data_IF_296057959465
#
_entry.id   IF_296057959465
#
_cell.length_a   1.000
_cell.length_b   1.000
_cell.length_c   1.000
_cell.angle_alpha   90.00
_cell.angle_beta   90.00
_cell.angle_gamma   90.00
#
_symmetry.space_group_name_H-M   'P 1'
#
loop_
_entity.id
_entity.type
_entity.pdbx_description
1 polymer ?
#
# COMPACT_ATOMS: atom_id res chain seq x y z
N UNK A 1 -6.96 25.90 13.11
CA UNK A 1 -7.07 24.49 13.05
C UNK A 1 -6.96 23.44 11.69
N UNK A 2 -7.54 24.27 10.64
CA UNK A 2 -7.31 23.72 9.12
C UNK A 2 -5.69 24.26 8.57
N UNK A 3 -5.01 24.81 9.01
CA UNK A 3 -3.88 25.59 8.98
C UNK A 3 -2.52 24.31 9.28
N UNK A 4 -3.07 23.92 10.74
CA UNK A 4 -2.20 22.76 11.19
C UNK A 4 -2.06 21.26 10.97
N UNK A 5 -3.66 21.18 10.34
CA UNK A 5 -3.95 20.28 9.39
C UNK A 5 -3.20 19.64 8.59
N UNK A 6 -2.96 20.90 7.47
CA UNK A 6 -1.81 21.07 6.06
C UNK A 6 -0.59 20.75 6.75
N UNK A 7 -0.22 21.79 7.35
CA UNK A 7 1.17 21.59 8.13
C UNK A 7 1.82 19.90 8.38
N UNK A 8 0.71 19.44 9.01
CA UNK A 8 0.94 18.05 9.56
C UNK A 8 0.60 17.12 8.38
N UNK A 9 0.19 17.34 7.43
CA UNK A 9 -0.24 16.46 5.84
C UNK A 9 1.05 16.58 5.12
N UNK A 10 1.64 17.88 5.06
CA UNK A 10 2.94 18.25 4.17
C UNK A 10 3.95 17.70 5.19
N UNK A 11 4.07 17.55 6.30
CA UNK A 11 5.39 17.33 7.28
C UNK A 11 5.02 15.63 6.70
N UNK A 12 4.18 15.02 6.99
CA UNK A 12 3.75 13.34 7.04
C UNK A 12 4.37 12.87 5.45
N UNK A 13 4.08 13.50 4.65
CA UNK A 13 4.34 13.59 3.27
C UNK A 13 6.27 13.03 3.11
N UNK A 14 6.49 14.95 3.48
CA UNK A 14 8.02 14.93 3.78
C UNK A 14 9.12 13.59 3.79
N UNK A 15 8.30 13.61 5.18
CA UNK A 15 8.94 12.63 6.17
C UNK A 15 8.85 11.03 5.47
N UNK A 16 7.86 10.49 5.02
CA UNK A 16 7.40 9.74 4.08
C UNK A 16 8.45 9.58 3.12
N UNK A 17 8.55 10.55 1.85
CA UNK A 17 9.56 10.12 0.85
C UNK A 17 11.04 10.52 1.65
N UNK A 18 11.04 11.36 2.28
CA UNK A 18 12.79 11.53 2.51
C UNK A 18 12.73 9.47 3.62
N UNK A 19 12.07 9.31 4.35
CA UNK A 19 12.68 8.15 4.63
C UNK A 19 12.90 6.71 3.59
N UNK A 20 11.52 6.92 2.79
CA UNK A 20 11.92 5.99 1.53
C UNK A 20 12.82 6.17 1.06
N UNK A 21 13.45 6.90 0.39
CA UNK A 21 14.30 7.42 -0.90
C UNK A 21 15.46 7.01 -0.02
N UNK A 22 15.69 7.26 1.50
CA UNK A 22 17.08 6.83 2.48
C UNK A 22 17.02 5.07 2.73
N UNK A 23 15.75 4.50 2.68
CA UNK A 23 16.00 3.35 2.51
C UNK A 23 16.27 2.62 1.15
N UNK A 24 15.89 3.40 0.01
CA UNK A 24 16.25 2.86 -1.39
C UNK A 24 17.67 2.93 -1.40
N UNK A 25 18.25 4.24 -1.11
CA UNK A 25 19.71 4.28 -1.06
C UNK A 25 20.20 3.45 0.12
N UNK A 26 20.14 3.40 0.88
CA UNK A 26 20.72 2.39 1.76
C UNK A 26 20.82 1.03 1.37
N UNK A 27 19.74 0.73 0.82
CA UNK A 27 19.62 -0.85 0.06
C UNK A 27 20.69 -0.86 -1.08
N UNK A 28 20.28 0.01 -2.02
CA UNK A 28 21.17 0.11 -3.29
C UNK A 28 22.73 -0.64 -2.78
N UNK A 29 23.09 0.55 -1.50
CA UNK A 29 24.61 0.46 -1.11
C UNK A 29 25.37 -1.04 -0.46
N UNK A 30 24.29 -1.34 -0.17
CA UNK A 30 25.02 -3.05 0.35
C UNK A 30 25.50 -3.56 -0.44
N UNK A 31 26.54 -4.27 -0.16
CA UNK A 31 27.13 -5.43 -0.88
C UNK A 31 26.14 -6.74 -1.34
N UNK A 32 26.76 -7.14 -1.98
CA UNK A 32 25.57 -8.16 -2.87
C UNK A 32 25.52 -9.17 -2.34
N UNK A 33 25.87 -9.99 -0.90
CA UNK A 33 26.15 -10.80 -0.18
C UNK A 33 25.09 -10.73 0.89
N UNK A 34 24.45 -9.31 0.96
CA UNK A 34 23.94 -8.38 1.90
C UNK A 34 22.00 -8.05 1.17
N UNK A 35 22.44 -7.89 -0.52
CA UNK A 35 20.97 -8.04 -0.89
C UNK A 35 20.50 -9.06 -1.08
N UNK A 36 18.69 -8.91 -1.17
CA UNK A 36 17.97 -10.24 -1.03
C UNK A 36 17.97 -10.71 -2.78
N UNK A 37 19.14 -11.10 -3.69
CA UNK A 37 19.41 -11.63 -4.59
C UNK A 37 19.68 -12.85 -4.55
N UNK A 38 19.92 -13.47 -3.34
CA UNK A 38 20.45 -14.76 -3.29
C UNK A 38 19.26 -15.80 -2.98
N UNK A 39 17.97 -15.39 -3.28
CA UNK A 39 16.58 -15.82 -3.42
C UNK A 39 16.16 -16.33 -4.52
N UNK A 40 15.81 -17.41 -4.78
CA UNK A 40 15.10 -17.97 -6.18
C UNK A 40 14.42 -16.60 -6.92
N UNK A 41 15.01 -15.85 -8.08
CA UNK A 41 15.02 -15.14 -8.70
C UNK A 41 13.71 -15.74 -10.01
N UNK A 42 12.89 -15.08 -10.44
CA UNK A 42 12.01 -15.94 -11.33
C UNK A 42 12.85 -15.70 -12.23
N UNK A 43 13.50 -14.97 -12.87
CA UNK A 43 14.30 -15.46 -14.17
C UNK A 43 15.33 -16.41 -13.98
N UNK A 44 15.75 -16.63 -12.77
CA UNK A 44 16.55 -18.03 -13.26
C UNK A 44 16.07 -19.75 -13.34
N UNK A 45 14.97 -19.46 -14.52
CA UNK A 45 14.59 -20.73 -14.98
C UNK A 45 14.06 -21.70 -14.04
N UNK A 46 15.11 -22.98 -14.77
CA UNK A 46 14.74 -24.34 -14.45
C UNK A 46 15.40 -23.93 -12.34
N UNK A 47 16.00 -23.29 -12.45
CA UNK A 47 16.48 -23.00 -10.63
C UNK A 47 15.63 -22.50 -9.82
N UNK A 48 14.74 -21.50 -10.30
CA UNK A 48 13.91 -20.50 -9.73
C UNK A 48 12.71 -22.14 -9.10
N UNK A 49 12.52 -23.43 -9.47
CA UNK A 49 11.56 -23.81 -9.22
C UNK A 49 12.14 -24.81 -7.75
N UNK A 50 13.45 -25.05 -6.85
CA UNK A 50 13.87 -25.50 -6.11
C UNK A 50 14.46 -24.58 -5.10
N UNK A 51 14.16 -23.25 -5.55
CA UNK A 51 15.14 -22.22 -4.79
C UNK A 51 16.71 -21.69 -5.45
N UNK A 52 16.85 -22.13 -6.07
CA UNK A 52 18.33 -21.65 -6.49
C UNK A 52 18.76 -20.60 -7.23
N UNK A 53 20.17 -20.36 -7.19
CA UNK A 53 20.39 -18.96 -8.02
C UNK A 53 21.54 -19.45 -9.15
N UNK A 54 22.26 -18.74 -10.01
CA UNK A 54 23.19 -18.65 -10.85
C UNK A 54 24.75 -18.95 -9.98
N UNK A 55 24.47 -18.56 -8.49
CA UNK A 55 25.29 -18.91 -7.81
C UNK A 55 26.04 -20.34 -7.42
N UNK A 56 25.13 -21.31 -7.80
CA UNK A 56 25.05 -22.84 -7.25
C UNK A 56 26.02 -23.44 -8.65
N UNK A 57 26.12 -22.78 -9.64
CA UNK A 57 27.23 -23.30 -10.58
C UNK A 57 28.45 -23.01 -10.73
N UNK A 58 29.59 -23.85 -10.91
CA UNK A 58 31.01 -23.61 -10.85
C UNK A 58 31.39 -22.93 -11.56
N UNK A 59 32.29 -22.04 -11.15
CA UNK A 59 32.63 -20.70 -12.35
C UNK A 59 31.26 -20.18 -12.90
N UNK A 60 30.43 -19.80 -12.01
CA UNK A 60 29.39 -18.77 -12.47
C UNK A 60 29.49 -17.17 -12.79
N UNK A 61 30.79 -16.82 -11.72
CA UNK A 61 31.31 -15.50 -12.59
C UNK A 61 32.24 -14.82 -13.93
N UNK A 62 32.22 -16.49 -14.34
CA UNK A 62 32.54 -16.80 -15.67
C UNK A 62 31.30 -17.07 -16.64
N UNK A 63 29.83 -17.56 -16.27
CA UNK A 63 28.71 -17.38 -16.65
C UNK A 63 28.10 -16.63 -16.65
N UNK A 64 28.14 -15.44 -15.68
CA UNK A 64 27.07 -14.18 -15.13
C UNK A 64 26.89 -13.81 -16.36
N UNK A 65 26.00 -13.75 -16.84
CA UNK A 65 25.50 -12.64 -18.19
C UNK A 65 24.35 -11.80 -17.26
N UNK A 66 24.68 -10.49 -17.22
CA UNK A 66 23.70 -9.76 -16.27
C UNK A 66 22.84 -9.24 -17.46
N UNK A 67 21.09 -9.64 -17.28
CA UNK A 67 20.45 -9.59 -18.13
C UNK A 67 20.13 -7.88 -17.95
N UNK A 68 19.56 -7.29 -19.54
CA UNK A 68 19.35 -6.03 -19.61
C UNK A 68 17.79 -5.87 -18.34
N UNK A 69 18.32 -4.73 -17.53
CA UNK A 69 17.27 -4.49 -16.28
C UNK A 69 15.99 -4.61 -17.47
N UNK A 70 15.84 -3.87 -18.10
CA UNK A 70 14.36 -4.35 -19.55
C UNK A 70 13.97 -6.15 -19.10
N UNK A 71 14.68 -6.72 -19.54
CA UNK A 71 14.24 -8.37 -20.01
C UNK A 71 14.16 -8.82 -18.24
N UNK A 72 14.97 -8.45 -17.10
CA UNK A 72 15.14 -8.96 -15.76
C UNK A 72 13.57 -8.14 -15.21
N UNK A 73 13.19 -7.12 -15.82
CA UNK A 73 11.92 -6.79 -15.53
C UNK A 73 10.49 -7.13 -16.11
N UNK A 74 10.81 -7.78 -17.04
CA UNK A 74 9.63 -8.67 -17.66
C UNK A 74 9.60 -9.90 -17.49
N UNK A 75 10.47 -10.42 -17.02
CA UNK A 75 10.59 -11.88 -17.00
C UNK A 75 9.82 -12.14 -15.03
N UNK A 76 10.24 -11.40 -14.36
CA UNK A 76 9.45 -10.66 -12.71
C UNK A 76 8.23 -10.56 -12.65
N UNK A 77 8.36 -9.55 -13.46
CA UNK A 77 6.96 -8.66 -13.32
C UNK A 77 5.53 -9.66 -13.04
N UNK A 78 5.25 -10.58 -13.86
CA UNK A 78 4.10 -11.47 -13.91
C UNK A 78 3.86 -11.83 -12.76
N UNK A 79 5.05 -13.00 -12.41
CA UNK A 79 5.47 -13.51 -10.60
C UNK A 79 5.00 -12.27 -9.56
N UNK A 80 6.19 -11.24 -9.43
CA UNK A 80 5.40 -10.38 -8.58
C UNK A 80 4.05 -9.66 -8.54
N UNK A 81 3.60 -9.14 -10.04
CA UNK A 81 2.23 -9.31 -9.93
C UNK A 81 0.96 -9.99 -8.80
N UNK A 82 1.31 -11.47 -9.49
CA UNK A 82 0.47 -12.51 -8.30
C UNK A 82 0.56 -12.44 -7.12
N UNK A 83 2.23 -12.82 -6.41
CA UNK A 83 1.88 -12.42 -5.48
C UNK A 83 1.60 -11.31 -4.61
N UNK A 84 1.80 -9.96 -5.16
CA UNK A 84 0.99 -8.81 -4.81
C UNK A 84 0.05 -8.99 -4.29
N UNK A 85 -0.64 -8.80 -6.05
CA UNK A 85 -2.11 -9.00 -5.85
C UNK A 85 -3.19 -10.21 -5.45
N UNK A 86 -2.51 -11.21 -5.67
CA UNK A 86 -3.03 -12.17 -4.76
C UNK A 86 -2.91 -12.72 -4.07
N UNK A 87 -1.06 -12.78 -3.51
CA UNK A 87 -0.70 -13.60 -2.23
C UNK A 87 -0.73 -14.94 -3.05
N UNK A 88 -0.44 -15.43 -3.72
CA UNK A 88 -0.59 -16.75 -4.69
C UNK A 88 0.61 -17.62 -3.22
N UNK A 89 1.51 -17.09 -3.05
CA UNK A 89 1.99 -18.30 -1.76
C UNK A 89 1.78 -18.56 -1.09
N UNK A 90 0.95 -17.77 -0.09
CA UNK A 90 -0.17 -17.49 0.93
C UNK A 90 -1.66 -18.42 0.32
N UNK A 91 -1.56 -18.63 -0.62
CA UNK A 91 -3.15 -19.43 -1.38
C UNK A 91 -2.30 -20.72 -1.41
N UNK A 92 -1.16 -21.02 -1.56
CA UNK A 92 -0.42 -22.58 -1.97
C UNK A 92 -0.07 -22.83 -0.27
N UNK A 93 0.52 -22.72 0.20
CA UNK A 93 1.17 -22.60 1.55
C UNK A 93 0.32 -22.76 2.82
N UNK A 94 -0.70 -21.81 2.83
CA UNK A 94 -1.11 -21.38 3.73
C UNK A 94 -2.92 -20.65 3.33
N UNK A 95 -3.81 -21.75 2.80
CA UNK A 95 -5.14 -21.31 2.53
C UNK A 95 -5.84 -20.72 4.07
N UNK A 96 -5.38 -21.26 5.02
CA UNK A 96 -6.37 -20.62 5.90
C UNK A 96 -5.77 -18.80 6.41
N UNK A 97 -4.92 -18.79 6.52
CA UNK A 97 -4.10 -17.41 6.38
C UNK A 97 -4.84 -16.49 5.24
N UNK A 98 -4.56 -17.18 3.98
CA UNK A 98 -5.29 -16.21 2.81
C UNK A 98 -6.10 -15.88 2.97
N UNK A 99 -7.54 -16.66 3.58
CA UNK A 99 -8.73 -15.74 3.98
C UNK A 99 -9.28 -14.76 4.55
N UNK A 100 -7.61 -14.41 5.41
CA UNK A 100 -7.69 -13.01 6.50
C UNK A 100 -6.61 -12.23 5.87
N UNK A 101 -6.22 -12.59 5.33
CA UNK A 101 -4.91 -11.46 4.66
C UNK A 101 -4.95 -11.14 3.40
N UNK A 102 -5.85 -11.99 2.77
CA UNK A 102 -6.25 -11.45 1.55
C UNK A 102 -7.45 -10.11 1.44
N UNK A 103 -8.21 -10.14 2.32
CA UNK A 103 -9.17 -9.44 2.33
C UNK A 103 -9.09 -7.83 2.91
N UNK A 104 -7.72 -8.07 3.82
CA UNK A 104 -6.75 -7.09 4.18
C UNK A 104 -6.20 -6.10 2.59
N UNK A 105 -4.89 -7.01 2.46
CA UNK A 105 -4.47 -6.23 1.00
C UNK A 105 -5.35 -6.06 0.02
N UNK A 106 -7.09 -6.37 -0.48
CA UNK A 106 -7.54 -6.16 -1.23
C UNK A 106 -8.36 -4.37 -0.44
N UNK A 107 -8.48 -4.42 0.23
CA UNK A 107 -8.57 -2.93 1.03
C UNK A 107 -7.99 -2.26 0.94
N UNK A 108 -6.49 -2.46 1.10
CA UNK A 108 -5.42 -1.69 0.76
C UNK A 108 -5.39 -1.02 -0.66
N UNK A 109 -5.45 -2.16 -1.45
CA UNK A 109 -5.19 -1.68 -2.84
C UNK A 109 -6.84 -0.92 -3.42
N UNK A 110 -7.66 -0.84 -2.78
CA UNK A 110 -9.13 0.12 -3.15
C UNK A 110 -8.60 0.79 -2.42
N UNK A 111 -7.94 0.92 -1.13
CA UNK A 111 -7.46 2.83 -0.57
C UNK A 111 -6.91 2.92 -1.65
N UNK A 112 -5.98 2.47 -2.08
CA UNK A 112 -4.93 3.44 -2.74
C UNK A 112 -5.67 3.82 -3.95
N UNK A 113 -6.56 3.01 -5.35
CA UNK A 113 -7.66 3.58 -5.58
C UNK A 113 -8.36 4.53 -5.36
N UNK A 114 -9.04 4.18 -4.28
CA UNK A 114 -9.72 5.48 -3.82
C UNK A 114 -8.92 6.65 -3.62
N UNK A 115 -7.64 7.12 -2.99
CA UNK A 115 -6.72 8.01 -2.83
C UNK A 115 -6.56 8.72 -4.12
N UNK A 116 -6.06 7.63 -5.23
CA UNK A 116 -5.56 7.93 -6.53
C UNK A 116 -6.94 8.56 -7.16
N UNK A 117 -8.45 8.12 -6.94
CA UNK A 117 -9.55 9.18 -7.56
C UNK A 117 -9.75 10.38 -6.58
N UNK A 118 -9.59 10.43 -5.76
CA UNK A 118 -9.44 11.67 -4.92
C UNK A 118 -8.63 12.84 -5.45
N UNK A 119 -7.15 12.78 -5.22
CA UNK A 119 -6.36 13.34 -6.22
C UNK A 119 -6.77 13.56 -7.63
N UNK A 120 -7.05 12.88 -8.21
CA UNK A 120 -7.86 13.09 -9.86
C UNK A 120 -8.87 13.89 -9.98
N UNK A 121 -9.64 13.37 -8.87
CA UNK A 121 -10.66 14.64 -9.26
C UNK A 121 -10.86 15.97 -8.38
N UNK A 122 -9.60 16.03 -7.61
CA UNK A 122 -9.12 17.27 -7.13
C UNK A 122 -8.29 18.26 -8.23
N UNK A 123 -8.28 17.42 -9.17
CA UNK A 123 -7.20 17.84 -10.49
C UNK A 123 -8.33 18.20 -11.31
N UNK A 124 -9.47 18.15 -11.55
CA UNK A 124 -10.53 18.18 -12.32
C UNK A 124 -11.34 19.55 -11.81
N UNK A 125 -11.18 19.63 -10.50
CA UNK A 125 -11.76 20.91 -9.66
C UNK A 125 -11.18 21.77 -10.00
N UNK A 126 -9.81 22.00 -9.60
CA UNK A 126 -8.90 23.16 -9.48
C UNK A 126 -8.91 23.41 -11.47
N UNK A 127 -9.17 22.35 -12.21
CA UNK A 127 -9.22 22.51 -13.59
C UNK A 127 -10.31 23.33 -14.03
N UNK A 128 -11.63 24.19 -13.09
CA UNK A 128 -12.63 24.16 -13.18
C UNK A 128 -14.15 23.15 -13.51
N UNK A 129 -13.89 22.11 -13.49
CA UNK A 129 -14.78 21.25 -13.99
C UNK A 129 -16.31 21.47 -13.29
N UNK A 130 -17.28 21.61 -14.47
CA UNK A 130 -18.90 21.84 -13.96
C UNK A 130 -19.14 20.98 -12.74
N UNK A 131 -19.77 21.06 -11.92
CA UNK A 131 -19.56 20.28 -10.66
C UNK A 131 -18.38 19.67 -10.08
N UNK A 132 -16.98 20.36 -10.07
CA UNK A 132 -15.99 19.75 -9.09
C UNK A 132 -15.15 18.63 -9.74
N UNK A 133 -15.77 17.65 -10.05
CA UNK A 133 -15.62 16.14 -10.62
C UNK A 133 -16.41 15.70 -11.12
N UNK A 134 -15.74 14.75 -12.60
CA UNK A 134 -16.72 14.04 -13.42
C UNK A 134 -17.48 12.89 -12.60
N UNK A 135 -18.84 12.80 -12.83
CA UNK A 135 -19.64 11.55 -12.56
C UNK A 135 -19.47 10.24 -12.15
N UNK A 136 -18.19 9.66 -12.64
CA UNK A 136 -17.56 8.66 -12.80
C UNK A 136 -16.90 8.41 -11.88
N UNK A 137 -15.89 9.90 -11.89
CA UNK A 137 -14.73 9.79 -10.73
C UNK A 137 -15.41 9.70 -9.41
N UNK A 138 -16.85 10.71 -9.14
CA UNK A 138 -17.32 10.61 -7.97
C UNK A 138 -18.27 9.39 -7.79
N UNK A 139 -18.86 8.76 -8.48
CA UNK A 139 -19.16 7.06 -8.31
C UNK A 139 -18.48 6.16 -7.77
N UNK A 140 -17.43 6.26 -8.66
CA UNK A 140 -15.78 5.14 -8.14
C UNK A 140 -15.32 5.50 -6.64
N UNK A 141 -15.39 6.82 -6.28
CA UNK A 141 -14.70 7.18 -5.03
C UNK A 141 -15.77 6.91 -4.04
N UNK A 142 -17.53 7.30 -4.13
CA UNK A 142 -18.40 6.73 -2.95
C UNK A 142 -18.27 5.01 -3.14
N UNK A 143 -17.89 4.46 -3.93
CA UNK A 143 -17.91 3.00 -3.95
C UNK A 143 -16.81 2.07 -3.56
N UNK A 144 -15.42 2.67 -3.64
CA UNK A 144 -14.34 1.66 -3.16
C UNK A 144 -13.89 2.68 -1.65
N UNK A 145 -14.40 4.06 -1.37
CA UNK A 145 -13.67 3.93 -0.45
C UNK A 145 -15.01 3.76 0.89
N UNK A 146 -15.86 3.13 1.08
CA UNK A 146 -16.57 2.73 2.00
C UNK A 146 -16.02 0.89 2.34
N UNK A 147 -16.00 0.20 0.95
CA UNK A 147 -15.55 -0.84 0.40
C UNK A 147 -13.85 -1.42 1.14
N UNK A 148 -13.35 -0.36 0.93
CA UNK A 148 -12.08 0.14 1.25
C UNK A 148 -11.74 0.01 2.71
N UNK A 149 -12.53 0.99 3.60
CA UNK A 149 -12.50 1.09 4.57
C UNK A 149 -12.67 -0.61 5.44
N UNK A 150 -14.51 -0.80 5.12
CA UNK A 150 -14.82 -2.08 5.58
C UNK A 150 -13.79 -3.37 5.58
N UNK A 151 -13.12 -3.54 4.41
CA UNK A 151 -12.12 -4.77 4.07
C UNK A 151 -10.90 -4.33 4.99
N UNK A 152 -10.33 -3.13 5.25
CA UNK A 152 -9.65 -3.26 6.01
C UNK A 152 -9.75 -3.27 7.53
N UNK A 153 -10.78 -2.68 7.57
CA UNK A 153 -10.93 -3.13 9.41
C UNK A 153 -11.16 -4.70 9.54
N UNK A 154 -11.97 -5.10 8.67
CA UNK A 154 -12.42 -6.63 8.97
C UNK A 154 -11.12 -7.33 8.80
N UNK A 155 -10.11 -7.37 7.73
CA UNK A 155 -9.25 -7.75 7.62
C UNK A 155 -7.97 -7.71 8.99
N UNK A 156 -7.76 -6.38 9.08
CA UNK A 156 -6.78 -6.29 10.40
C UNK A 156 -7.31 -6.36 11.82
N UNK A 157 -8.08 -6.19 11.69
CA UNK A 157 -8.48 -7.47 13.37
C UNK A 157 -8.87 -8.72 12.94
N UNK A 158 -9.27 -9.26 11.99
CA UNK A 158 -8.56 -10.56 11.60
C UNK A 158 -7.22 -11.15 11.99
N UNK A 159 -6.26 -10.14 11.40
CA UNK A 159 -5.15 -10.60 11.62
C UNK A 159 -4.59 -10.33 12.83
N UNK A 160 -4.66 -9.03 13.76
CA UNK A 160 -4.99 -8.87 15.38
C UNK A 160 -5.10 -10.06 15.66
N UNK A 161 -6.37 -10.79 15.68
CA UNK A 161 -6.87 -12.31 16.34
C UNK A 161 -6.31 -13.11 15.87
N UNK A 162 -5.70 -13.54 14.77
CA UNK A 162 -4.65 -14.47 14.39
C UNK A 162 -3.20 -14.33 15.26
N UNK A 163 -2.69 -13.30 15.23
CA UNK A 163 -1.14 -12.98 15.73
C UNK A 163 -1.22 -13.14 17.48
N UNK A 164 -2.63 -13.01 18.00
CA UNK A 164 -2.66 -13.71 19.60
C UNK A 164 -2.87 -14.27 20.04
N UNK A 165 -4.02 -14.88 18.97
CA UNK A 165 -4.19 -16.55 19.43
C UNK A 165 -3.40 -17.82 18.73
N UNK A 166 -3.19 -17.71 17.94
CA UNK A 166 -1.83 -18.44 16.90
C UNK A 166 -0.50 -18.56 17.49
N UNK A 167 -0.34 -19.63 18.22
CA UNK A 167 1.16 -19.70 18.64
C UNK A 167 2.40 -19.54 17.92
N UNK A 168 2.28 -20.14 16.33
CA UNK A 168 2.82 -20.00 15.53
C UNK A 168 3.04 -19.12 14.54
N UNK A 169 2.41 -18.16 14.50
CA UNK A 169 2.27 -16.67 14.45
C UNK A 169 2.94 -15.77 14.84
N UNK A 170 2.19 -15.61 16.67
CA UNK A 170 3.27 -14.86 18.01
C UNK A 170 4.57 -15.10 17.72
N UNK A 171 5.00 -15.85 17.65
CA UNK A 171 6.48 -15.80 18.16
C UNK A 171 7.23 -15.94 17.35
N UNK A 172 6.68 -15.09 16.07
CA UNK A 172 7.49 -14.13 14.77
C UNK A 172 6.96 -12.91 14.73
N UNK A 173 6.03 -12.73 15.91
CA UNK A 173 5.39 -11.30 15.87
C UNK A 173 6.07 -10.25 16.66
N UNK A 174 6.86 -9.01 16.09
CA UNK A 174 7.13 -8.08 16.99
C UNK A 174 6.16 -7.03 17.46
N UNK A 175 6.84 -6.12 18.50
CA UNK A 175 5.49 -4.93 18.78
C UNK A 175 4.87 -4.51 17.81
N UNK A 176 5.34 -3.88 16.67
CA UNK A 176 5.80 -3.14 15.61
C UNK A 176 4.38 -3.65 14.73
N UNK A 177 4.00 -5.06 14.57
CA UNK A 177 2.91 -5.82 13.79
C UNK A 177 1.93 -5.55 14.51
N UNK A 178 1.92 -5.79 16.19
CA UNK A 178 0.66 -5.09 16.56
C UNK A 178 0.16 -4.02 16.52
N UNK A 179 1.06 -3.16 16.79
CA UNK A 179 0.84 -1.49 16.76
C UNK A 179 0.23 -1.06 15.29
N UNK A 180 0.96 -1.39 14.47
CA UNK A 180 0.60 -1.16 13.17
C UNK A 180 -1.10 -2.05 12.51
N UNK A 181 -0.83 -3.00 12.48
CA UNK A 181 -2.66 -3.45 13.00
C UNK A 181 -3.52 -2.65 13.84
N UNK A 182 -2.79 -2.62 14.94
CA UNK A 182 -3.99 -1.43 15.18
C UNK A 182 -4.41 -0.28 15.15
N UNK A 183 -3.12 0.70 14.66
CA UNK A 183 -3.29 1.88 14.03
C UNK A 183 -4.33 1.67 12.48
N UNK A 184 -4.10 0.79 11.63
CA UNK A 184 -5.22 0.78 10.92
C UNK A 184 -6.49 0.48 11.09
N UNK A 185 -6.72 -0.36 12.22
CA UNK A 185 -7.93 -0.51 12.51
C UNK A 185 -8.41 0.91 12.92
N UNK A 186 -7.45 1.57 13.90
CA UNK A 186 -7.94 2.98 14.48
C UNK A 186 -8.67 4.33 13.05
N UNK A 187 -7.52 4.20 12.25
CA UNK A 187 -7.83 5.22 11.09
C UNK A 187 -8.55 5.22 10.08
N UNK A 188 -8.86 4.01 9.54
CA UNK A 188 -10.05 3.22 9.05
C UNK A 188 -11.40 3.20 9.77
N UNK A 189 -11.36 3.04 11.11
CA UNK A 189 -12.92 3.66 11.97
C UNK A 189 -12.76 4.72 11.82
N UNK A 190 -11.94 5.76 11.68
CA UNK A 190 -12.45 7.26 11.92
C UNK A 190 -12.82 7.71 10.57
N UNK A 191 -11.58 7.16 9.48
CA UNK A 191 -12.39 7.59 8.54
C UNK A 191 -13.88 6.88 7.91
N UNK A 192 -14.53 5.38 8.54
CA UNK A 192 -15.50 5.40 8.03
C UNK A 192 -16.62 6.14 8.73
N UNK A 193 -16.64 6.07 10.02
CA UNK A 193 -17.17 7.11 10.69
C UNK A 193 -17.60 8.67 10.03
N UNK A 194 -16.52 9.23 9.43
CA UNK A 194 -16.48 10.34 9.14
C UNK A 194 -16.88 10.38 7.75
N UNK A 195 -17.05 9.29 7.16
CA UNK A 195 -17.83 9.12 5.71
C UNK A 195 -19.56 8.98 6.04
N UNK A 196 -19.74 8.34 7.32
CA UNK A 196 -21.36 7.93 7.77
C UNK A 196 -21.81 9.47 8.12
N UNK A 197 -21.26 10.34 9.05
CA UNK A 197 -21.93 11.47 9.55
C UNK A 197 -21.13 12.70 8.63
N UNK A 198 -20.60 12.82 8.51
CA UNK A 198 -19.99 14.39 8.01
C UNK A 198 -19.63 14.52 5.98
N UNK A 199 -19.09 13.41 5.78
CA UNK A 199 -18.73 13.83 4.36
C UNK A 199 -19.33 12.22 3.13
N UNK A 200 -20.54 11.49 3.55
CA UNK A 200 -20.98 10.41 3.01
C UNK A 200 -20.80 10.80 1.23
N UNK A 201 -20.57 12.05 0.61
CA UNK A 201 -20.02 12.22 -0.44
C UNK A 201 -18.78 12.59 -1.16
N UNK A 202 -17.60 12.61 0.06
CA UNK A 202 -15.84 12.68 -0.44
C UNK A 202 -16.14 14.20 -1.07
N UNK A 203 -16.90 14.73 -0.50
CA UNK A 203 -16.63 16.53 -0.89
C UNK A 203 -15.82 17.19 0.07
N UNK A 204 -15.84 16.78 1.06
CA UNK A 204 -15.04 17.57 2.37
C UNK A 204 -13.07 17.22 1.94
N UNK A 205 -13.40 15.97 1.73
CA UNK A 205 -11.74 15.01 1.06
C UNK A 205 -11.56 15.59 -0.25
N UNK A 206 -12.12 15.54 -1.07
CA UNK A 206 -11.64 16.31 -2.69
C UNK A 206 -11.22 17.67 -2.48
N UNK A 207 -11.79 18.91 -1.65
CA UNK A 207 -11.53 20.06 -1.59
C UNK A 207 -10.25 20.01 -0.56
N UNK A 208 -9.75 19.43 0.14
CA UNK A 208 -9.02 19.12 0.96
C UNK A 208 -7.84 18.98 0.15
N UNK A 209 -7.96 17.87 -0.69
CA UNK A 209 -7.02 17.59 -1.50
C UNK A 209 -6.16 18.35 -2.80
N UNK A 210 -8.04 19.42 -3.04
CA UNK A 210 -7.41 20.23 -4.31
C UNK A 210 -6.71 22.01 -3.23
N UNK A 211 -7.19 21.84 -2.42
CA UNK A 211 -6.08 22.39 -0.95
C UNK A 211 -4.76 22.12 -0.95
N UNK A 212 -4.61 20.89 -0.90
CA UNK A 212 -3.23 20.32 -0.49
C UNK A 212 -2.41 20.42 -1.78
N UNK A 213 -2.80 20.27 -3.02
CA UNK A 213 -2.18 20.41 -4.34
C UNK A 213 -1.68 21.75 -4.67
N UNK A 214 -3.20 22.67 -4.97
CA UNK A 214 -2.76 24.29 -4.97
C UNK A 214 -1.93 25.34 -3.83
N UNK A 215 -1.34 24.67 -2.83
CA UNK A 215 -0.99 25.07 -1.48
C UNK A 215 -2.03 26.04 -1.41
N UNK A 216 -2.88 26.02 -1.17
CA UNK A 216 -4.35 26.81 -0.79
C UNK A 216 -4.96 26.75 0.60
N UNK A 217 -4.93 27.13 1.51
CA UNK A 217 -5.11 26.58 3.31
C UNK A 217 -6.52 27.04 2.97
N UNK A 218 -7.19 26.14 2.27
CA UNK A 218 -8.78 26.20 2.36
C UNK A 218 -9.51 26.00 3.97
N UNK A 219 -10.41 26.55 4.39
CA UNK A 219 -11.38 26.10 5.88
C UNK A 219 -11.42 24.79 5.76
N UNK A 220 -11.33 23.84 6.54
CA UNK A 220 -11.99 22.43 6.92
C UNK A 220 -13.05 22.63 7.84
N UNK A 221 -14.54 22.41 7.72
CA UNK A 221 -15.43 22.85 8.29
C UNK A 221 -15.67 22.06 9.61
N UNK A 222 -15.27 20.99 9.58
CA UNK A 222 -15.18 20.03 11.07
C UNK A 222 -13.63 19.39 11.31
N UNK A 223 -13.69 19.29 13.12
CA UNK A 223 -12.68 18.98 13.90
C UNK A 223 -11.99 17.67 13.57
N UNK A 224 -13.54 16.51 13.06
CA UNK A 224 -13.42 15.15 12.83
C UNK A 224 -13.20 14.78 11.59
N UNK A 225 -12.74 15.61 10.91
CA UNK A 225 -12.00 15.82 9.39
C UNK A 225 -10.39 15.58 9.49
N UNK A 226 -10.12 14.01 10.12
CA UNK A 226 -8.44 14.05 10.54
C UNK A 226 -7.99 12.45 9.57
#
# INVERSE_FOLDING_TARGET
MSTLIYVVAYLSIIIFLAAAIKKIIDYKKKPIHVRWELYPVPHEGERAAYGGSCLEDVDWWQKYKKLSATKELMMDLPVMIQEILFLKAVWEHNRRLWYVTYPFHLGLYLMISFIGLLFLGAIFQLAGYSGGSPAIIIALTNLLGPMSFILVICGATGLLHRRLNDSGLRKYSSFSHFFNLGLFIFTMAISFLTWLFLDPGFTMARTFMAGLISFGLTPVSSSLFL
#
